data_IF_076223658113
#
_entry.id   IF_076223658113
#
_cell.length_a   1.000
_cell.length_b   1.000
_cell.length_c   1.000
_cell.angle_alpha   90.00
_cell.angle_beta   90.00
_cell.angle_gamma   90.00
#
_symmetry.space_group_name_H-M   'P 1'
#
loop_
_entity.id
_entity.type
_entity.pdbx_description
1 polymer ?
#
# COMPACT_ATOMS: atom_id res chain seq x y z
N UNK A 1 5.64 5.53 -15.51
CA UNK A 1 5.25 6.97 -14.81
C UNK A 1 4.96 6.86 -13.72
N UNK A 2 5.59 7.27 -13.18
CA UNK A 2 5.98 7.13 -11.68
C UNK A 2 4.70 7.70 -10.51
N UNK A 3 4.66 6.79 -9.35
CA UNK A 3 3.45 7.42 -8.44
C UNK A 3 3.78 8.88 -7.87
N UNK A 4 5.00 9.33 -8.18
CA UNK A 4 5.11 10.84 -7.99
C UNK A 4 4.49 11.88 -8.86
N UNK A 5 4.67 11.45 -10.17
CA UNK A 5 3.63 12.63 -11.14
C UNK A 5 1.99 12.70 -11.00
N UNK A 6 1.74 11.27 -10.47
CA UNK A 6 0.53 11.41 -10.04
C UNK A 6 -0.53 11.72 -8.74
N UNK A 7 0.59 11.82 -8.15
CA UNK A 7 0.37 12.72 -6.73
C UNK A 7 0.62 13.66 -6.92
N UNK A 8 1.65 14.30 -7.27
CA UNK A 8 2.11 15.95 -7.84
C UNK A 8 0.32 16.62 -8.99
N UNK A 9 0.37 16.30 -9.98
CA UNK A 9 -0.61 16.62 -10.62
C UNK A 9 -1.99 16.57 -10.36
N UNK A 10 -2.70 14.96 -9.77
CA UNK A 10 -3.92 15.01 -10.08
C UNK A 10 -4.33 14.58 -8.68
N UNK A 11 -3.85 14.78 -7.40
CA UNK A 11 -4.01 14.95 -6.01
C UNK A 11 -3.92 15.79 -5.20
N UNK A 12 -2.82 16.47 -5.34
CA UNK A 12 -2.37 17.76 -3.85
C UNK A 12 -2.92 18.72 -4.70
N UNK A 13 -3.03 19.50 -3.43
CA UNK A 13 -3.63 21.47 -4.10
C UNK A 13 -2.48 21.93 -4.23
N UNK A 14 -1.19 21.86 -4.13
CA UNK A 14 0.27 22.40 -4.45
C UNK A 14 1.18 21.31 -4.25
N UNK A 15 2.25 21.36 -4.57
CA UNK A 15 3.60 21.08 -4.48
C UNK A 15 3.70 19.80 -3.19
N UNK A 16 4.23 18.77 -3.54
CA UNK A 16 4.95 17.58 -2.55
C UNK A 16 5.71 18.21 -1.72
N UNK A 17 5.82 18.39 -0.38
CA UNK A 17 6.95 18.35 0.23
C UNK A 17 7.75 17.37 0.34
N UNK A 18 8.50 16.60 -0.73
CA UNK A 18 8.74 15.51 -0.14
C UNK A 18 9.81 15.42 1.13
N UNK A 19 9.87 14.54 1.78
CA UNK A 19 11.35 14.22 2.95
C UNK A 19 12.12 13.01 2.30
N UNK A 20 13.27 13.28 3.06
CA UNK A 20 14.22 12.68 2.15
C UNK A 20 14.17 12.27 0.61
N UNK A 21 14.06 12.58 0.23
CA UNK A 21 13.94 12.71 -1.22
C UNK A 21 15.69 11.53 -2.01
N UNK A 22 16.45 11.84 -1.16
CA UNK A 22 17.85 11.14 -1.85
C UNK A 22 17.99 9.88 -1.14
N UNK A 23 17.19 9.52 -0.47
CA UNK A 23 16.98 8.25 1.15
C UNK A 23 15.95 7.38 0.37
N UNK A 24 16.52 5.87 -0.09
CA UNK A 24 15.40 5.11 -0.09
C UNK A 24 14.27 5.79 -1.27
N UNK A 25 14.61 5.89 -2.59
CA UNK A 25 14.13 6.28 -3.53
C UNK A 25 12.92 5.73 -4.02
N UNK A 26 12.83 4.24 -3.53
CA UNK A 26 11.50 2.95 -3.80
C UNK A 26 10.37 3.20 -3.21
N UNK A 27 10.45 4.54 -1.99
CA UNK A 27 9.71 4.46 -1.71
C UNK A 27 9.62 6.30 -1.28
N UNK A 28 8.44 7.07 -1.43
CA UNK A 28 8.04 8.17 -1.05
C UNK A 28 7.51 8.43 0.26
N UNK A 29 7.96 9.65 0.95
CA UNK A 29 7.33 9.92 1.90
C UNK A 29 7.09 11.52 1.67
N UNK A 30 6.19 12.38 2.03
CA UNK A 30 5.59 13.70 1.94
C UNK A 30 4.73 14.56 2.76
N UNK A 31 4.59 15.60 2.54
CA UNK A 31 3.25 16.42 3.12
C UNK A 31 2.78 17.26 1.67
N UNK A 32 1.14 16.89 1.61
CA UNK A 32 0.47 17.41 0.73
C UNK A 32 -0.89 18.19 1.38
N UNK A 33 -1.29 18.59 0.76
CA UNK A 33 -2.85 19.17 0.61
C UNK A 33 -3.42 18.37 0.28
N UNK A 34 -4.79 18.34 0.61
CA UNK A 34 -6.28 17.89 -0.03
C UNK A 34 -7.55 19.17 -0.12
N UNK A 35 -8.09 19.46 0.08
CA UNK A 35 -8.96 20.54 -0.55
C UNK A 35 -8.53 21.34 1.21
N UNK A 36 -7.52 21.88 0.97
CA UNK A 36 -6.55 22.30 2.42
C UNK A 36 -5.95 21.08 3.66
N UNK A 37 -6.61 20.22 3.61
CA UNK A 37 -6.69 19.53 4.69
C UNK A 37 -4.73 19.00 4.85
N UNK A 38 -4.01 19.15 5.76
CA UNK A 38 -2.85 18.59 5.14
C UNK A 38 -3.36 17.02 5.50
N UNK A 39 -2.27 16.67 4.43
CA UNK A 39 -1.92 14.82 4.36
C UNK A 39 -0.33 14.35 4.48
N UNK A 40 -0.31 13.44 5.12
CA UNK A 40 0.79 12.62 5.01
C UNK A 40 0.61 11.83 4.16
N UNK A 41 1.85 11.78 3.05
CA UNK A 41 1.91 10.64 1.77
C UNK A 41 2.41 9.69 1.89
N UNK A 42 2.57 8.77 1.87
CA UNK A 42 3.48 7.11 1.88
C UNK A 42 3.23 6.83 0.84
N UNK A 43 4.20 6.41 -0.76
CA UNK A 43 4.02 5.95 -1.98
C UNK A 43 5.24 4.87 -2.47
N UNK A 44 4.64 3.40 -2.69
CA UNK A 44 5.70 2.94 -3.40
C UNK A 44 6.57 3.88 -4.74
N UNK A 45 7.47 3.48 -4.95
CA UNK A 45 7.86 4.67 -6.61
C UNK A 45 8.78 3.44 -7.01
N UNK A 46 7.66 2.79 -8.59
CA UNK A 46 8.10 1.67 -9.39
C UNK A 46 9.29 2.12 -10.15
N UNK A 47 9.38 3.10 -10.39
CA UNK A 47 10.48 3.25 -10.77
C UNK A 47 11.96 3.22 -10.49
N UNK A 48 12.07 3.23 -9.21
CA UNK A 48 13.12 2.53 -8.56
C UNK A 48 12.91 1.21 -7.85
N UNK A 49 13.71 -0.26 -7.85
CA UNK A 49 13.60 -1.29 -7.69
C UNK A 49 11.99 -1.89 -7.66
N UNK A 50 11.62 -1.49 -8.67
CA UNK A 50 10.04 -1.79 -9.30
C UNK A 50 9.30 -1.40 -7.99
N UNK A 51 9.04 -0.77 -7.11
CA UNK A 51 8.44 -0.60 -5.74
C UNK A 51 8.90 -1.12 -4.58
N UNK A 52 9.23 -2.50 -5.12
CA UNK A 52 9.62 -3.56 -3.74
C UNK A 52 10.00 -2.72 -2.47
N UNK A 53 9.95 -3.22 -1.30
CA UNK A 53 9.87 -2.57 0.17
C UNK A 53 11.45 -3.56 0.66
N UNK A 54 12.98 -2.61 0.68
CA UNK A 54 13.64 -2.61 1.10
C UNK A 54 13.70 -2.41 2.80
N UNK A 55 14.80 -2.93 3.49
CA UNK A 55 14.85 -2.63 4.89
C UNK A 55 15.18 -1.07 5.16
N UNK A 56 15.45 0.01 4.27
CA UNK A 56 15.45 1.41 4.22
C UNK A 56 14.34 2.08 3.57
N UNK A 57 13.88 1.72 2.84
CA UNK A 57 11.99 1.66 2.49
C UNK A 57 11.41 1.68 3.73
N UNK A 58 11.45 0.58 4.59
CA UNK A 58 10.40 0.15 5.08
C UNK A 58 10.91 0.97 6.49
N UNK A 59 11.96 1.68 7.04
CA UNK A 59 12.26 2.09 7.79
C UNK A 59 11.68 3.73 7.61
N UNK A 60 12.30 4.10 6.55
CA UNK A 60 11.94 5.45 6.25
C UNK A 60 10.06 5.73 6.53
N UNK A 61 9.47 4.83 5.28
CA UNK A 61 8.00 5.15 5.89
C UNK A 61 7.96 5.12 7.30
N UNK A 62 8.04 3.86 8.17
CA UNK A 62 7.57 3.35 9.65
C UNK A 62 7.68 5.01 10.32
N UNK A 63 8.98 5.42 9.81
CA UNK A 63 9.30 7.09 10.95
C UNK A 63 8.39 7.77 10.17
N UNK A 64 7.95 8.08 9.38
CA UNK A 64 7.26 9.08 9.12
C UNK A 64 5.94 8.54 9.30
N UNK A 65 5.42 7.59 9.12
CA UNK A 65 3.88 6.94 9.93
C UNK A 65 3.82 7.38 11.26
N UNK A 66 4.95 7.27 11.87
CA UNK A 66 4.79 7.62 13.16
C UNK A 66 4.77 9.20 13.65
N UNK A 67 5.79 9.76 12.79
CA UNK A 67 5.09 11.49 13.05
C UNK A 67 3.94 11.34 12.37
N UNK A 68 3.74 11.25 11.68
CA UNK A 68 1.87 11.72 11.19
C UNK A 68 0.66 11.76 12.33
N UNK A 69 1.23 10.37 12.94
CA UNK A 69 0.19 10.01 13.49
C UNK A 69 0.33 11.14 15.42
N UNK A 70 1.49 10.96 15.34
CA UNK A 70 2.05 11.81 16.60
C UNK A 70 1.57 13.42 16.19
N UNK A 71 1.20 13.87 15.09
CA UNK A 71 0.71 14.86 15.19
C UNK A 71 -0.34 15.20 14.58
N UNK A 72 -1.18 13.99 14.68
CA UNK A 72 -2.47 14.29 13.92
C UNK A 72 -2.96 14.18 12.42
N UNK A 73 -1.85 14.12 11.90
CA UNK A 73 -1.80 13.73 10.40
C UNK A 73 -2.57 12.63 9.63
N UNK A 74 -3.40 13.06 8.97
CA UNK A 74 -4.25 12.03 8.45
C UNK A 74 -3.32 11.13 6.81
N UNK A 75 -3.24 10.02 7.19
CA UNK A 75 -2.25 8.88 5.96
C UNK A 75 -2.74 9.08 4.95
N UNK A 76 -2.21 9.16 3.74
CA UNK A 76 -2.92 8.78 2.44
C UNK A 76 -1.47 7.99 1.79
N UNK A 77 -2.20 6.78 1.44
CA UNK A 77 -1.41 5.38 0.49
C UNK A 77 -1.22 4.87 -0.70
N UNK A 78 -0.03 5.45 -1.45
CA UNK A 78 -0.10 4.65 -3.01
C UNK A 78 0.58 3.60 -3.07
N UNK A 79 -0.19 2.17 -3.42
CA UNK A 79 0.40 1.15 -3.50
C UNK A 79 0.54 0.72 -4.67
N UNK A 80 2.12 0.66 -4.81
CA UNK A 80 2.11 -0.35 -6.48
C UNK A 80 3.41 -0.97 -6.07
N UNK A 81 3.30 -2.44 -5.55
CA UNK A 81 4.35 -3.41 -4.42
C UNK A 81 4.63 -4.24 -4.87
N UNK A 82 5.71 -4.81 -5.96
CA UNK A 82 5.49 -6.02 -5.86
C UNK A 82 6.00 -7.29 -4.92
N UNK A 83 6.28 -6.80 -3.96
CA UNK A 83 6.83 -7.42 -2.75
C UNK A 83 7.95 -7.00 -1.85
N UNK A 84 8.56 -7.80 -1.02
CA UNK A 84 10.00 -6.91 -0.17
C UNK A 84 10.71 -7.69 -1.28
N UNK A 85 11.71 -6.65 -0.89
CA UNK A 85 13.46 -7.09 -1.98
C UNK A 85 13.68 -8.47 -1.29
N UNK A 86 13.79 -9.12 -2.05
CA UNK A 86 14.69 -10.47 -1.97
C UNK A 86 15.89 -10.68 -1.91
N UNK A 87 16.91 -11.51 -1.68
CA UNK A 87 17.87 -11.59 -1.30
C UNK A 87 19.08 -11.32 -0.07
N UNK A 88 19.84 -11.96 0.15
CA UNK A 88 20.62 -12.85 1.26
C UNK A 88 20.84 -11.27 2.22
N UNK A 89 21.97 -10.15 1.54
CA UNK A 89 21.61 -8.78 1.97
C UNK A 89 20.49 -8.43 3.03
N UNK A 90 19.63 -8.60 2.62
CA UNK A 90 18.15 -8.20 2.94
C UNK A 90 17.83 -8.91 3.86
N UNK A 91 18.19 -10.56 3.93
CA UNK A 91 17.36 -11.79 4.56
C UNK A 91 18.71 -11.16 5.86
N UNK A 92 19.80 -11.49 6.05
CA UNK A 92 20.82 -10.49 6.95
C UNK A 92 20.70 -9.44 7.67
N UNK A 93 20.22 -8.56 6.59
CA UNK A 93 19.98 -7.40 7.39
C UNK A 93 18.78 -7.40 8.08
N UNK A 94 17.72 -8.54 8.27
CA UNK A 94 16.74 -8.78 8.98
C UNK A 94 15.63 -7.79 8.22
N UNK A 95 15.50 -7.93 6.80
CA UNK A 95 14.09 -7.37 6.32
C UNK A 95 12.56 -7.96 7.23
N UNK A 96 13.15 -8.80 7.58
CA UNK A 96 11.42 -9.06 8.15
C UNK A 96 11.18 -7.90 9.52
N UNK A 97 12.24 -7.59 10.29
CA UNK A 97 12.27 -7.00 11.38
C UNK A 97 11.65 -5.42 11.10
N UNK A 98 12.39 -5.34 10.00
CA UNK A 98 11.96 -4.00 9.58
C UNK A 98 11.27 -3.88 8.91
N UNK A 99 10.48 -4.67 8.08
CA UNK A 99 9.06 -4.59 7.24
C UNK A 99 8.21 -4.74 8.51
N UNK A 100 8.11 -5.71 9.58
CA UNK A 100 7.56 -5.72 11.04
C UNK A 100 7.24 -4.30 11.28
N UNK A 101 8.04 -3.25 11.49
CA UNK A 101 8.43 -2.05 11.84
C UNK A 101 7.23 -0.97 11.41
N UNK A 102 7.04 -1.00 9.73
CA UNK A 102 6.07 -0.40 8.90
C UNK A 102 4.52 -0.94 9.23
N UNK A 103 4.33 -2.28 9.22
CA UNK A 103 3.13 -2.81 9.97
C UNK A 103 2.94 -2.46 11.05
N UNK A 104 3.59 -2.69 12.07
CA UNK A 104 3.03 -2.05 13.33
C UNK A 104 2.92 -0.21 13.12
N UNK A 105 3.05 0.20 13.14
CA UNK A 105 3.35 1.33 12.02
C UNK A 105 1.86 1.86 12.02
N UNK A 106 1.73 1.44 10.60
CA UNK A 106 0.69 1.58 10.18
C UNK A 106 -0.96 1.00 11.47
N UNK A 107 -0.39 -0.13 11.81
CA UNK A 107 -1.57 -0.99 12.88
C UNK A 107 -1.90 -0.22 13.99
N UNK A 108 -0.57 0.62 14.35
CA UNK A 108 -1.03 1.47 16.12
C UNK A 108 -1.54 2.91 15.49
N UNK A 109 -1.15 3.33 14.41
CA UNK A 109 -1.72 4.44 13.57
C UNK A 109 -3.08 4.80 14.05
N UNK A 110 -3.48 5.76 14.71
CA UNK A 110 -4.62 6.29 15.29
C UNK A 110 -5.69 7.23 14.15
N UNK A 111 -4.41 7.76 13.43
CA UNK A 111 -5.31 9.02 12.12
C UNK A 111 -5.84 8.49 10.94
N UNK A 112 -6.43 8.33 10.72
CA UNK A 112 -7.44 8.51 9.44
C UNK A 112 -6.04 8.15 8.31
N UNK A 113 -6.36 6.65 7.84
CA UNK A 113 -5.95 6.33 6.76
C UNK A 113 -6.13 5.61 5.46
N UNK A 114 -5.87 6.20 4.31
CA UNK A 114 -7.19 5.95 3.17
C UNK A 114 -5.69 5.84 2.72
N UNK A 115 -6.23 4.46 1.35
CA UNK A 115 -5.16 3.49 0.88
C UNK A 115 -6.09 3.73 -0.30
N UNK A 116 -4.88 3.99 -1.57
CA UNK A 116 -5.61 3.65 -3.08
C UNK A 116 -4.57 2.67 -3.89
N UNK A 117 -4.78 1.20 -4.11
CA UNK A 117 -4.17 0.60 -5.13
C UNK A 117 -4.12 1.01 -6.38
N UNK A 118 -3.12 1.71 -7.13
CA UNK A 118 -3.03 1.73 -8.22
C UNK A 118 -2.55 0.78 -9.08
N UNK A 119 -1.60 -0.18 -8.89
CA UNK A 119 -1.50 -1.05 -9.75
C UNK A 119 -1.09 -2.61 -9.13
N UNK A 120 -0.21 -3.02 -8.83
CA UNK A 120 0.23 -4.10 -8.10
C UNK A 120 0.11 -4.04 -6.47
N UNK A 121 -0.43 -5.41 -5.97
CA UNK A 121 -0.43 -5.25 -4.31
C UNK A 121 -0.33 -6.54 -3.76
N UNK A 122 1.47 -7.34 -3.77
CA UNK A 122 1.50 -8.28 -3.68
C UNK A 122 1.65 -8.96 -2.00
N UNK A 123 1.19 -9.66 -1.49
CA UNK A 123 1.83 -10.41 -0.62
C UNK A 123 1.89 -9.73 0.68
N UNK A 124 2.63 -9.87 1.61
CA UNK A 124 2.88 -9.22 2.54
C UNK A 124 3.50 -7.96 2.78
N UNK A 125 4.04 -7.22 1.35
CA UNK A 125 4.27 -6.22 1.53
C UNK A 125 2.91 -5.15 1.02
N UNK A 126 2.01 -5.53 0.26
CA UNK A 126 1.00 -5.12 0.22
C UNK A 126 0.08 -4.50 1.83
N UNK A 127 0.01 -6.04 2.51
CA UNK A 127 -0.47 -6.06 3.50
C UNK A 127 0.25 -5.18 4.73
N UNK A 128 1.47 -4.66 4.53
CA UNK A 128 2.30 -3.91 5.16
C UNK A 128 2.17 -2.17 4.75
N UNK A 129 1.11 -1.75 3.73
CA UNK A 129 1.53 -0.72 3.30
C UNK A 129 -0.29 -0.27 3.45
N UNK A 130 -0.68 -0.16 4.48
CA UNK A 130 -1.96 0.12 4.87
C UNK A 130 -2.69 -0.31 4.30
N UNK A 131 -3.28 -2.00 4.33
CA UNK A 131 -4.08 -2.50 3.77
C UNK A 131 -5.10 -2.65 4.57
N UNK A 132 -6.45 -2.88 4.38
CA UNK A 132 -7.88 -3.36 4.81
C UNK A 132 -7.56 -4.35 6.04
N UNK A 133 -6.65 -5.34 6.00
CA UNK A 133 -6.15 -6.31 7.01
C UNK A 133 -5.76 -5.73 8.53
N UNK A 134 -4.94 -4.45 8.02
CA UNK A 134 -4.25 -4.00 9.11
C UNK A 134 -5.11 -2.45 9.81
N UNK A 135 -6.32 -2.61 9.36
CA UNK A 135 -7.88 -1.32 9.71
C UNK A 135 -7.11 0.07 9.19
N UNK A 136 -6.64 0.06 7.80
CA UNK A 136 -7.21 0.95 7.24
C UNK A 136 -8.74 1.17 6.89
N UNK A 137 -8.88 2.96 7.28
CA UNK A 137 -10.23 3.38 7.29
C UNK A 137 -11.16 3.41 5.98
N UNK A 138 -10.41 3.28 4.42
CA UNK A 138 -10.80 2.90 3.40
C UNK A 138 -9.66 2.30 2.63
N UNK A 139 -10.08 1.94 1.92
CA UNK A 139 -9.15 0.74 0.52
C UNK A 139 -9.58 1.22 -0.62
N UNK A 140 -9.53 1.85 -1.48
CA UNK A 140 -9.49 1.93 -3.03
C UNK A 140 -8.65 1.17 -3.46
N UNK A 141 -9.45 1.32 -5.10
CA UNK A 141 -8.09 0.65 -6.22
C UNK A 141 -8.79 0.81 -7.55
N UNK A 142 -7.85 0.85 -8.07
CA UNK A 142 -7.83 1.19 -9.84
C UNK A 142 -8.37 -0.12 -10.64
N UNK A 143 -9.50 0.14 -11.65
CA UNK A 143 -9.45 -1.34 -12.10
C UNK A 143 -8.65 -1.97 -12.89
N UNK A 144 -7.38 -1.42 -13.00
CA UNK A 144 -5.69 -1.84 -13.63
C UNK A 144 -5.29 -2.41 -12.50
N UNK A 145 -5.96 -2.56 -11.23
CA UNK A 145 -4.53 -2.78 -9.49
C UNK A 145 -4.77 -4.66 -9.87
N UNK A 146 -4.06 -4.99 -9.71
CA UNK A 146 -3.60 -6.73 -9.28
C UNK A 146 -3.32 -6.78 -7.66
N UNK A 147 -4.24 -7.66 -7.20
CA UNK A 147 -4.06 -7.91 -6.08
C UNK A 147 -4.48 -9.71 -5.76
N UNK A 148 -3.03 -9.74 -5.18
CA UNK A 148 -2.52 -11.25 -5.05
C UNK A 148 -1.90 -11.49 -4.06
N UNK A 149 -1.62 -12.39 -3.85
CA UNK A 149 -0.54 -13.45 -2.86
C UNK A 149 0.84 -12.90 -3.52
N UNK A 150 0.76 -13.44 -4.97
CA UNK A 150 2.29 -13.32 -5.99
C UNK A 150 1.53 -12.64 -7.15
N UNK A 151 2.85 -12.56 -7.86
CA UNK A 151 2.54 -11.95 -9.60
C UNK A 151 1.46 -13.18 -10.53
N UNK A 152 1.32 -13.14 -10.94
CA UNK A 152 0.74 -14.32 -11.76
C UNK A 152 1.83 -15.27 -12.43
N UNK A 153 2.48 -14.28 -13.31
CA UNK A 153 4.10 -15.17 -13.91
C UNK A 153 4.45 -16.10 -12.32
N UNK A 154 4.43 -15.89 -11.08
CA UNK A 154 5.19 -16.71 -10.41
C UNK A 154 4.43 -17.73 -9.87
N UNK A 155 3.07 -17.26 -10.04
CA UNK A 155 2.18 -18.51 -9.52
C UNK A 155 1.91 -19.55 -10.31
N UNK A 156 1.92 -19.05 -11.75
CA UNK A 156 1.62 -20.16 -12.54
C UNK A 156 2.62 -21.08 -13.06
N UNK A 157 3.92 -20.44 -12.74
CA UNK A 157 5.58 -21.47 -12.62
C UNK A 157 5.43 -22.30 -11.77
N UNK A 158 4.46 -21.78 -10.43
CA UNK A 158 4.63 -22.97 -9.38
C UNK A 158 3.63 -23.53 -9.72
N UNK A 159 2.44 -23.13 -9.53
CA UNK A 159 1.28 -24.19 -9.82
C UNK A 159 1.08 -25.09 -10.97
N UNK A 160 1.28 -24.39 -12.33
CA UNK A 160 1.06 -25.25 -12.97
C UNK A 160 2.49 -25.52 -14.05
N UNK A 161 3.46 -25.73 -13.65
CA UNK A 161 4.56 -25.96 -13.52
C UNK A 161 4.53 -27.02 -14.67
N UNK A 162 3.89 -28.37 -14.31
CA UNK A 162 4.34 -29.70 -15.34
C UNK A 162 3.10 -29.28 -16.53
N UNK A 163 1.89 -28.61 -16.53
CA UNK A 163 1.11 -28.33 -17.91
C UNK A 163 2.04 -27.81 -18.43
N UNK A 164 2.84 -26.45 -17.73
CA UNK A 164 3.67 -26.17 -19.03
C UNK A 164 4.43 -26.37 -20.22
N UNK A 165 5.00 -27.84 -19.00
CA UNK A 165 6.45 -28.61 -19.65
C UNK A 165 5.74 -29.73 -20.58
N UNK A 166 4.69 -30.06 -20.62
CA UNK A 166 3.76 -30.59 -21.01
C UNK A 166 3.10 -30.22 -22.46
N UNK A 167 3.04 -28.73 -22.44
CA UNK A 167 2.82 -28.41 -23.81
C UNK A 167 3.59 -28.52 -24.92
N UNK A 168 2.52 -28.44 -26.27
CA UNK A 168 3.37 -28.15 -27.65
C UNK A 168 4.11 -26.60 -27.60
N UNK A 169 3.63 -26.02 -27.07
CA UNK A 169 3.92 -23.99 -27.00
C UNK A 169 3.94 -24.02 -25.36
N UNK A 170 5.18 -24.17 -24.54
CA UNK A 170 5.28 -23.92 -23.47
C UNK A 170 4.84 -22.20 -23.30
N UNK A 171 5.64 -21.47 -24.18
CA UNK A 171 5.70 -19.62 -24.04
C UNK A 171 3.94 -19.29 -24.03
N UNK A 172 3.03 -19.66 -24.72
CA UNK A 172 2.07 -19.67 -24.90
C UNK A 172 1.16 -20.42 -24.23
N UNK A 173 1.35 -21.73 -23.59
CA UNK A 173 0.56 -22.10 -22.38
C UNK A 173 0.90 -20.99 -21.37
N UNK A 174 2.23 -20.74 -20.74
CA UNK A 174 1.99 -19.70 -19.64
C UNK A 174 1.49 -18.43 -19.54
N UNK A 175 1.66 -17.71 -20.78
CA UNK A 175 0.59 -16.64 -21.00
C UNK A 175 -0.77 -16.87 -20.80
N UNK A 176 -1.11 -18.09 -21.42
CA UNK A 176 -3.13 -18.17 -21.08
C UNK A 176 -3.45 -18.58 -19.78
N UNK A 177 -2.24 -19.33 -19.30
CA UNK A 177 -2.78 -19.75 -17.63
C UNK A 177 -1.90 -18.15 -16.63
N UNK A 178 -1.61 -17.61 -16.99
CA UNK A 178 -0.98 -16.43 -16.19
C UNK A 178 -2.32 -15.33 -16.71
N UNK A 179 -2.87 -15.16 -17.84
CA UNK A 179 -3.90 -13.90 -17.91
C UNK A 179 -5.36 -14.77 -17.19
N UNK A 180 -5.46 -16.39 -17.37
CA UNK A 180 -6.69 -16.67 -16.91
C UNK A 180 -6.24 -16.63 -14.71
N UNK A 181 -4.73 -16.57 -14.69
CA UNK A 181 -4.79 -16.57 -13.08
C UNK A 181 -5.16 -15.20 -12.67
N UNK A 182 -4.66 -14.25 -13.85
CA UNK A 182 -5.25 -12.42 -13.50
C UNK A 182 -6.93 -12.29 -13.55
N UNK A 183 -7.31 -12.60 -14.16
CA UNK A 183 -8.68 -12.45 -14.22
C UNK A 183 -9.05 -13.69 -12.98
N UNK A 184 -8.99 -14.42 -12.63
CA UNK A 184 -10.04 -15.37 -11.55
C UNK A 184 -9.06 -14.76 -10.18
N UNK A 185 -8.18 -14.08 -10.20
CA UNK A 185 -7.49 -14.31 -8.72
C UNK A 185 -6.88 -12.94 -8.19
N UNK A 186 -6.44 -12.00 -9.11
CA UNK A 186 -6.13 -10.95 -9.20
C UNK A 186 -6.69 -9.88 -9.16
N UNK A 187 -7.95 -10.43 -9.94
CA UNK A 187 -8.82 -8.73 -9.96
C UNK A 187 -9.32 -7.76 -9.06
N UNK A 188 -9.17 -6.73 -9.02
CA UNK A 188 -9.71 -5.89 -8.00
C UNK A 188 -10.84 -6.23 -7.92
N UNK A 189 -12.02 -6.27 -8.38
CA UNK A 189 -13.01 -6.85 -8.11
C UNK A 189 -13.60 -7.76 -7.52
N UNK A 190 -12.68 -9.19 -7.62
CA UNK A 190 -12.63 -9.90 -6.45
C UNK A 190 -12.33 -9.78 -5.48
N UNK A 191 -11.40 -8.80 -4.99
CA UNK A 191 -10.94 -8.18 -4.05
C UNK A 191 -12.34 -7.22 -2.74
N UNK A 192 -12.85 -6.79 -4.12
CA UNK A 192 -14.28 -6.30 -3.67
C UNK A 192 -15.05 -7.06 -3.05
N UNK A 193 -15.44 -8.37 -3.59
CA UNK A 193 -16.20 -9.32 -3.50
C UNK A 193 -16.07 -10.28 -2.03
N UNK A 194 -14.48 -9.83 -2.14
CA UNK A 194 -14.36 -10.47 -0.60
C UNK A 194 -14.07 -9.32 0.63
N UNK A 195 -14.57 -8.20 0.84
CA UNK A 195 -13.99 -7.25 1.13
C UNK A 195 -12.86 -6.62 1.69
N UNK A 196 -11.83 -6.80 0.69
CA UNK A 196 -10.64 -6.74 0.86
C UNK A 196 -10.49 -5.16 0.73
N UNK A 197 -11.12 -4.71 0.14
CA UNK A 197 -11.24 -3.33 -0.72
C UNK A 197 -12.79 -2.74 -0.44
N UNK A 198 -12.77 -1.98 -0.53
CA UNK A 198 -14.01 -0.75 -0.12
C UNK A 198 -14.96 -0.54 -1.83
N UNK A 199 -13.88 0.18 -2.77
CA UNK A 199 -14.42 0.56 -3.83
C UNK A 199 -13.64 0.36 -5.16
N UNK A 200 -13.99 0.14 -6.31
CA UNK A 200 -13.44 0.06 -7.45
C UNK A 200 -13.21 1.62 -8.22
N UNK A 201 -12.60 2.58 -8.24
CA UNK A 201 -12.81 3.98 -8.77
C UNK A 201 -12.06 3.92 -10.28
N UNK A 202 -12.01 4.80 -10.87
CA UNK A 202 -11.31 5.17 -11.58
C UNK A 202 -10.41 6.36 -11.65
N UNK A 203 -9.37 6.29 -11.94
CA UNK A 203 -7.65 7.08 -11.69
C UNK A 203 -8.66 8.77 -11.14
N UNK A 204 -9.01 9.19 -12.17
CA UNK A 204 -9.96 10.51 -12.19
C UNK A 204 -11.26 10.89 -11.06
N UNK A 205 -11.50 10.34 -10.36
CA UNK A 205 -12.21 9.97 -9.22
C UNK A 205 -11.16 10.05 -8.00
N UNK A 206 -9.78 9.57 -8.20
CA UNK A 206 -9.37 9.84 -6.62
C UNK A 206 -9.43 10.66 -5.86
N UNK A 207 -8.85 11.61 -6.31
CA UNK A 207 -9.00 12.95 -5.69
C UNK A 207 -10.30 13.22 -4.82
N UNK A 208 -11.47 12.93 -5.60
CA UNK A 208 -12.90 13.02 -5.11
C UNK A 208 -13.17 12.39 -3.65
N UNK A 209 -12.48 11.03 -3.74
CA UNK A 209 -13.26 9.78 -3.33
C UNK A 209 -12.01 9.80 -1.63
N UNK A 210 -10.97 10.65 -2.02
CA UNK A 210 -9.99 10.96 -0.67
C UNK A 210 -10.61 11.74 0.13
N UNK A 211 -10.97 13.24 -0.32
CA UNK A 211 -11.45 14.49 0.11
C UNK A 211 -12.42 13.87 1.03
N UNK A 212 -13.69 12.95 0.05
CA UNK A 212 -14.62 12.34 0.81
C UNK A 212 -14.58 11.55 2.04
N UNK A 213 -13.39 10.50 1.69
CA UNK A 213 -12.55 10.01 2.94
C UNK A 213 -12.03 10.81 4.00
N UNK A 214 -11.41 11.56 3.85
CA UNK A 214 -10.92 12.55 5.03
C UNK A 214 -12.18 13.15 5.66
N UNK A 215 -13.24 14.01 5.39
CA UNK A 215 -14.38 14.79 6.22
C UNK A 215 -15.12 13.11 6.32
N UNK A 216 -15.17 12.20 6.46
CA UNK A 216 -16.02 11.29 6.45
C UNK A 216 -14.63 10.76 7.87
N UNK A 217 -13.76 10.54 7.92
CA UNK A 217 -13.52 9.81 9.27
C UNK A 217 -11.98 10.85 9.86
N UNK A 218 -12.15 12.15 9.73
CA UNK A 218 -11.35 13.24 10.14
C UNK A 218 -11.59 13.45 11.61
N UNK A 219 -13.12 12.98 12.25
CA UNK A 219 -12.98 12.89 13.20
C UNK A 219 -12.98 11.60 14.07
N UNK A 220 -12.14 10.93 13.25
CA UNK A 220 -11.43 9.14 13.82
C UNK A 220 -10.75 9.68 15.31
N UNK A 221 -11.32 8.78 16.50
CA UNK A 221 -10.64 9.07 17.84
C UNK A 221 -10.46 7.39 18.05
N UNK A 222 -8.99 7.20 18.82
CA UNK A 222 -8.51 5.52 19.01
C UNK A 222 -8.77 5.65 20.24
N UNK A 223 -10.23 4.48 20.04
CA UNK A 223 -10.68 3.60 21.53
C UNK A 223 -10.28 3.33 22.85
N UNK A 224 -8.95 3.05 22.44
CA UNK A 224 -7.94 2.86 23.08
C UNK A 224 -7.68 4.01 24.24
N UNK A 225 -7.74 5.32 23.76
CA UNK A 225 -6.70 6.72 24.39
C UNK A 225 -8.58 6.80 24.98
N UNK A 226 -9.53 6.60 24.80
CA UNK A 226 -11.07 7.07 26.15
C UNK A 226 -11.22 6.15 26.90
N UNK A 227 -10.87 4.92 26.91
CA UNK A 227 -11.27 4.47 28.27
C UNK A 227 -9.96 4.40 28.87
N UNK A 228 -11.13 5.21 29.84
CA UNK A 228 -9.59 5.44 30.96
C UNK A 228 -8.94 3.90 31.80
N UNK A 229 -7.53 4.37 31.94
CA UNK A 229 -6.86 3.50 32.62
C UNK A 229 -7.43 2.98 33.72
N UNK A 230 -6.99 1.71 33.97
CA UNK A 230 -7.17 1.21 35.92
C UNK A 230 -6.65 1.77 36.79
N UNK A 231 -5.82 2.31 35.99
CA UNK A 231 -4.65 3.64 37.17
C UNK A 231 -5.34 4.89 37.23
N UNK A 232 -6.51 5.04 36.49
CA UNK A 232 -6.98 6.65 36.81
C UNK A 232 -8.49 6.33 37.67
N UNK A 233 -8.56 4.79 37.98
CA UNK A 233 -9.94 5.15 39.10
C UNK A 233 -9.68 5.31 40.19
N UNK A 234 -8.54 5.39 40.41
CA UNK A 234 -8.09 5.07 42.19
C UNK A 234 -7.21 7.07 42.18
N UNK A 235 -7.30 7.32 41.28
CA UNK A 235 -6.76 8.98 41.69
C UNK A 235 -8.07 9.82 42.83
#
# INVERSE_FOLDING_TARGET
VGSEMCIRDSICDDDLFEIQPHWAKNIITGFGRLRGHPVGIVANQPSVLAGCLDIDASTKAARFVRFCDAFNIPLVTFVDVPGFLPGTEQEHGGIIRHGAKLLYAFSEASVPKLTVITRKAYGGAYDVMASKHIRADLNLAWPTAEIAVMGADGAVNIIFRKNIGEADDPEKAHKELSDDYKEKFASPYVAAEMGYIDRVIFPRETRKELILGLERYGNKSCLLYTSPSPRDRYG
#
